data_IF_429192774080
#
_entry.id   IF_429192774080
#
_cell.length_a   1.000
_cell.length_b   1.000
_cell.length_c   1.000
_cell.angle_alpha   90.00
_cell.angle_beta   90.00
_cell.angle_gamma   90.00
#
_symmetry.space_group_name_H-M   'P 1'
#
loop_
_entity.id
_entity.type
_entity.pdbx_description
1 polymer ?
#
# COMPACT_ATOMS: atom_id res chain seq x y z
N UNK A 1 -17.99 4.69 -4.72
CA UNK A 1 -17.67 4.04 -6.67
C UNK A 1 -15.48 4.18 -5.86
N UNK A 2 -15.01 3.14 -6.51
CA UNK A 2 -13.92 3.07 -5.88
C UNK A 2 -12.93 4.09 -6.31
N UNK A 3 -12.40 5.36 -5.72
CA UNK A 3 -11.94 6.27 -6.21
C UNK A 3 -11.39 7.19 -7.32
N UNK A 4 -10.60 7.30 -7.93
CA UNK A 4 -10.76 7.94 -9.20
C UNK A 4 -10.16 6.82 -10.10
N UNK A 5 -10.42 7.10 -11.53
CA UNK A 5 -9.86 6.66 -12.60
C UNK A 5 -8.37 5.80 -12.72
N UNK A 6 -8.00 7.46 -12.44
CA UNK A 6 -6.31 6.75 -12.56
C UNK A 6 -6.29 5.67 -11.10
N UNK A 7 -6.25 5.81 -9.85
CA UNK A 7 -6.26 4.86 -8.80
C UNK A 7 -7.06 3.38 -8.97
N UNK A 8 -8.02 3.57 -9.94
CA UNK A 8 -8.78 2.06 -10.50
C UNK A 8 -7.50 1.47 -11.37
N UNK A 9 -7.08 2.09 -12.27
CA UNK A 9 -5.98 1.76 -13.53
C UNK A 9 -4.60 1.03 -12.65
N UNK A 10 -3.96 2.18 -12.14
CA UNK A 10 -2.88 1.93 -11.45
C UNK A 10 -3.04 0.78 -10.61
N UNK A 11 -4.17 0.25 -9.32
CA UNK A 11 -4.21 -0.62 -8.59
C UNK A 11 -4.58 -1.73 -9.77
N UNK A 12 -5.06 -1.63 -10.92
CA UNK A 12 -4.95 -2.66 -11.94
C UNK A 12 -3.68 -3.49 -12.57
N UNK A 13 -2.83 -2.33 -12.68
CA UNK A 13 -1.47 -2.78 -12.61
C UNK A 13 -0.45 -3.19 -11.31
N UNK A 14 -0.81 -2.85 -10.03
CA UNK A 14 -0.14 -3.21 -9.21
C UNK A 14 -0.63 -4.68 -8.73
N UNK A 15 -1.88 -4.66 -9.67
CA UNK A 15 -2.57 -6.23 -8.85
C UNK A 15 -1.91 -7.34 -10.05
N UNK A 16 -1.32 -6.89 -10.95
CA UNK A 16 -1.16 -7.68 -12.32
C UNK A 16 -0.11 -8.48 -11.86
N UNK A 17 1.14 -6.95 -11.24
CA UNK A 17 2.27 -7.46 -10.83
C UNK A 17 2.62 -8.21 -9.13
N UNK A 18 1.59 -8.30 -8.64
CA UNK A 18 1.72 -8.63 -6.96
C UNK A 18 0.21 -9.41 -6.69
N UNK A 19 -0.20 -10.08 -7.44
CA UNK A 19 -1.40 -10.68 -7.18
C UNK A 19 -1.67 -11.12 -5.91
N UNK A 20 -0.65 -11.39 -5.01
CA UNK A 20 -0.71 -12.01 -3.09
C UNK A 20 -0.78 -11.13 -2.34
N UNK A 21 -0.99 -9.88 -2.67
CA UNK A 21 -1.14 -8.38 -1.79
C UNK A 21 -2.81 -8.93 -1.74
N UNK A 22 -3.69 -9.18 -2.34
CA UNK A 22 -5.22 -9.41 -2.27
C UNK A 22 -5.32 -10.64 -1.30
N UNK A 23 -5.70 -10.59 -0.12
CA UNK A 23 -5.91 -11.54 0.70
C UNK A 23 -7.22 -12.25 1.02
N UNK A 24 -8.50 -12.27 -0.37
CA UNK A 24 -9.62 -12.89 -0.59
C UNK A 24 -9.96 -13.54 0.42
N UNK A 25 -9.93 -14.60 0.76
CA UNK A 25 -10.05 -16.13 1.05
C UNK A 25 -10.03 -15.88 2.63
N UNK A 26 -9.23 -14.91 3.80
CA UNK A 26 -9.15 -14.94 5.27
C UNK A 26 -9.42 -14.09 6.16
N UNK A 27 -10.13 -14.19 6.96
CA UNK A 27 -10.80 -13.42 8.06
C UNK A 27 -10.12 -12.47 8.22
N UNK A 28 -10.28 -10.93 8.31
CA UNK A 28 -8.80 -10.15 8.53
C UNK A 28 -8.09 -9.56 7.34
N UNK A 29 -8.44 -10.01 6.12
CA UNK A 29 -7.82 -9.71 4.63
C UNK A 29 -8.17 -8.17 4.48
N UNK A 30 -6.58 -7.11 4.34
CA UNK A 30 -6.97 -6.04 3.93
C UNK A 30 -7.47 -6.31 1.86
N UNK A 31 -8.36 -6.26 1.22
CA UNK A 31 -8.78 -5.76 -0.01
C UNK A 31 -8.49 -4.51 -0.20
N UNK A 32 -7.91 -3.35 0.57
CA UNK A 32 -7.89 -2.16 0.19
C UNK A 32 -6.07 -1.91 -0.16
N UNK A 33 -5.14 -2.65 0.38
CA UNK A 33 -3.70 -1.68 0.54
C UNK A 33 -3.48 -1.59 -1.22
N UNK A 34 -4.34 -2.68 -2.38
CA UNK A 34 -3.60 -2.07 -3.28
C UNK A 34 -3.99 -0.81 -3.77
N UNK A 35 -5.24 -0.29 -3.29
CA UNK A 35 -5.60 1.35 -3.89
C UNK A 35 -5.02 2.00 -2.68
N UNK A 36 -4.62 1.50 -1.75
CA UNK A 36 -3.33 2.62 -0.27
C UNK A 36 -2.41 2.89 -1.36
N UNK A 37 -1.60 1.48 -1.76
CA UNK A 37 -0.30 2.24 -3.12
C UNK A 37 -0.41 2.55 -3.89
N UNK A 38 -1.78 2.24 -4.84
CA UNK A 38 -2.31 3.14 -6.31
C UNK A 38 -2.04 4.50 -5.90
N UNK A 39 -2.81 5.36 -4.70
CA UNK A 39 -3.24 6.62 -4.39
C UNK A 39 -1.77 6.83 -3.86
N UNK A 40 -0.66 6.07 -2.94
CA UNK A 40 0.31 7.01 -2.83
C UNK A 40 1.33 7.38 -3.95
N UNK A 41 1.22 5.96 -5.37
CA UNK A 41 2.33 6.39 -6.55
C UNK A 41 1.68 7.76 -7.16
N UNK A 42 0.35 7.57 -6.91
CA UNK A 42 -0.33 8.67 -7.97
C UNK A 42 -0.55 10.37 -7.27
N UNK A 43 -0.31 10.27 -6.25
CA UNK A 43 -0.27 11.65 -5.04
C UNK A 43 1.11 12.03 -5.03
N UNK A 44 2.50 11.00 -4.83
CA UNK A 44 3.78 11.15 -4.81
C UNK A 44 4.25 11.06 -3.13
N UNK A 45 3.12 10.52 -2.14
CA UNK A 45 2.71 9.89 -0.96
C UNK A 45 3.72 9.09 -0.20
N UNK A 46 4.01 8.97 1.14
CA UNK A 46 4.29 7.92 1.54
C UNK A 46 3.38 7.29 2.42
N UNK A 47 3.74 6.17 2.50
CA UNK A 47 2.83 5.15 3.11
C UNK A 47 2.93 4.86 4.47
N UNK A 48 1.96 5.00 5.54
CA UNK A 48 1.81 4.75 6.89
C UNK A 48 1.60 3.73 7.26
N UNK A 49 2.47 2.56 7.42
CA UNK A 49 1.94 0.89 7.38
C UNK A 49 3.03 0.56 8.81
N UNK A 50 2.33 -0.12 9.53
CA UNK A 50 2.38 -1.28 11.04
C UNK A 50 2.61 -2.33 10.15
N UNK A 51 2.54 -2.92 9.45
CA UNK A 51 2.48 -4.27 8.84
C UNK A 51 4.16 -4.69 9.17
N UNK A 52 4.17 -5.83 9.29
CA UNK A 52 5.54 -5.96 9.29
C UNK A 52 5.97 -6.81 8.04
N UNK A 53 7.39 -7.23 8.41
CA UNK A 53 8.12 -7.42 7.00
C UNK A 53 7.51 -8.79 6.38
N UNK A 54 6.29 -8.84 5.70
CA UNK A 54 5.86 -10.03 5.41
C UNK A 54 6.06 -10.18 3.88
N UNK A 55 6.28 -11.35 3.54
CA UNK A 55 6.83 -11.36 1.54
C UNK A 55 5.68 -11.40 1.26
N UNK A 56 4.49 -10.70 1.65
CA UNK A 56 3.35 -10.23 0.56
C UNK A 56 2.19 -9.23 1.24
N UNK A 57 2.61 -8.33 1.72
CA UNK A 57 2.70 -7.15 2.45
C UNK A 57 2.91 -5.61 1.91
N UNK A 58 2.82 -4.91 3.00
CA UNK A 58 2.92 -3.47 1.91
C UNK A 58 3.94 -3.21 1.63
N UNK A 59 5.10 -3.51 2.85
CA UNK A 59 6.63 -3.09 2.73
C UNK A 59 7.17 -4.06 1.52
N UNK A 60 7.11 -4.98 0.87
CA UNK A 60 7.13 -5.78 -0.04
C UNK A 60 7.05 -5.18 -1.15
N UNK A 61 5.87 -4.62 -1.55
CA UNK A 61 5.19 -3.96 -2.67
C UNK A 61 5.98 -2.84 -2.79
N UNK A 62 5.92 -1.78 -1.01
CA UNK A 62 6.56 -0.59 -1.53
C UNK A 62 8.41 -0.53 -2.03
N UNK A 63 8.99 -1.78 -1.53
CA UNK A 63 10.31 -1.55 -1.87
C UNK A 63 10.51 -2.43 -3.07
N UNK A 64 9.92 -3.06 -3.89
CA UNK A 64 9.87 -3.82 -5.15
C UNK A 64 9.73 -2.27 -6.05
N UNK A 65 8.96 -1.40 -5.76
CA UNK A 65 8.37 -0.14 -6.35
C UNK A 65 9.19 0.96 -6.20
N UNK A 66 9.69 0.95 -5.30
CA UNK A 66 10.73 1.88 -4.46
C UNK A 66 9.95 3.29 -4.09
N UNK A 67 8.85 2.61 -3.76
CA UNK A 67 7.63 3.90 -2.71
C UNK A 67 8.28 3.59 -1.41
N UNK A 68 8.09 5.02 -0.72
CA UNK A 68 8.67 5.13 0.12
C UNK A 68 7.00 5.03 1.51
N UNK A 69 7.72 4.03 2.48
CA UNK A 69 6.83 4.09 3.63
C UNK A 69 7.86 3.88 5.29
N UNK A 70 6.93 4.55 5.62
CA UNK A 70 7.15 4.65 7.22
C UNK A 70 6.51 3.90 8.27
N UNK A 71 6.58 3.45 9.64
CA UNK A 71 6.06 3.14 10.76
C UNK A 71 5.38 3.95 11.37
N UNK A 72 3.79 3.96 12.09
CA UNK A 72 3.11 5.01 12.66
C UNK A 72 3.88 5.76 13.84
N UNK A 73 4.51 5.08 14.38
CA UNK A 73 5.34 5.45 15.30
C UNK A 73 6.50 6.48 14.53
N UNK A 74 7.15 6.39 13.42
CA UNK A 74 7.98 7.09 13.07
C UNK A 74 6.71 7.98 12.34
N UNK A 75 5.93 7.93 11.79
CA UNK A 75 5.29 9.57 11.46
C UNK A 75 5.05 9.86 12.88
N UNK A 76 4.34 9.96 13.50
CA UNK A 76 3.74 10.52 14.49
C UNK A 76 5.32 11.41 15.69
N UNK A 77 6.71 11.22 15.39
CA UNK A 77 7.72 11.37 15.60
C UNK A 77 7.64 12.81 15.04
N UNK A 78 7.60 12.54 13.48
CA UNK A 78 7.96 13.87 12.85
C UNK A 78 6.81 14.72 12.84
N UNK A 79 5.48 14.43 13.00
CA UNK A 79 4.63 15.74 13.27
C UNK A 79 4.38 16.35 14.51
N UNK A 80 4.68 15.50 15.86
CA UNK A 80 4.66 15.95 17.07
C UNK A 80 5.93 16.71 17.79
N UNK A 81 7.07 16.73 16.98
CA UNK A 81 8.34 17.68 16.87
C UNK A 81 7.82 18.82 16.63
#
# INVERSE_FOLDING_TARGET
>A
MPLSKEVQLKTTEILQQFPQIIKIQTKGSSNGDPFLIATAILEDGIIVTDEGNKNNGIPMVCESLGIEYMKLNDMLDEVLE
#
